data_IF_270527220815
#
_entry.id   IF_270527220815
#
_cell.length_a   1.000
_cell.length_b   1.000
_cell.length_c   1.000
_cell.angle_alpha   90.00
_cell.angle_beta   90.00
_cell.angle_gamma   90.00
#
_symmetry.space_group_name_H-M   'P 1'
#
loop_
_entity.id
_entity.type
_entity.pdbx_description
1 polymer ?
#
# COMPACT_ATOMS: atom_id res chain seq x y z
N UNK A 1 0.15 3.90 4.70
CA UNK A 1 0.15 3.85 2.77
C UNK A 1 -1.44 4.63 2.19
N UNK A 2 -2.51 4.41 2.40
CA UNK A 2 -3.73 4.56 1.60
C UNK A 2 -4.24 6.43 1.44
N UNK A 3 -3.79 7.26 2.78
CA UNK A 3 -3.77 8.59 2.40
C UNK A 3 -2.25 9.21 2.15
N UNK A 4 -1.52 8.79 1.87
CA UNK A 4 0.03 8.80 1.45
C UNK A 4 -0.16 8.90 -0.56
N UNK A 5 -0.79 7.59 -0.60
CA UNK A 5 -1.17 7.30 -2.03
C UNK A 5 -2.65 8.63 -2.58
N UNK A 6 -3.40 8.66 -1.80
CA UNK A 6 -4.83 9.67 -1.87
C UNK A 6 -4.02 11.03 -2.13
N UNK A 7 -2.83 11.19 -1.08
CA UNK A 7 -2.04 12.75 -1.02
C UNK A 7 -1.21 13.20 -2.40
N UNK A 8 -1.03 12.00 -3.07
CA UNK A 8 0.26 12.18 -3.94
C UNK A 8 -0.85 12.08 -5.78
N UNK A 9 -1.19 11.44 -5.67
CA UNK A 9 -2.42 11.04 -6.77
C UNK A 9 -3.58 11.15 -6.63
N UNK A 10 -4.14 11.85 -5.85
CA UNK A 10 -6.25 12.13 -5.87
C UNK A 10 -6.80 10.77 -6.18
N UNK A 11 -6.67 9.58 -6.06
CA UNK A 11 -6.95 8.53 -7.40
C UNK A 11 -7.82 7.93 -6.07
N UNK A 12 -8.93 7.57 -6.15
CA UNK A 12 -9.97 6.65 -5.53
C UNK A 12 -9.55 5.33 -5.50
N UNK A 13 -9.20 4.40 -6.75
CA UNK A 13 -8.89 3.25 -6.66
C UNK A 13 -7.80 3.17 -5.98
N UNK A 14 -6.63 3.72 -6.29
CA UNK A 14 -5.50 3.53 -5.91
C UNK A 14 -5.07 3.81 -4.61
N UNK A 15 -5.57 4.92 -4.04
CA UNK A 15 -5.83 4.82 -2.47
C UNK A 15 -6.75 4.04 -1.77
N UNK A 16 -7.51 3.17 -2.46
CA UNK A 16 -8.36 1.79 -1.79
C UNK A 16 -7.32 0.92 -1.58
N UNK A 17 -6.89 0.34 -3.18
CA UNK A 17 -5.94 -0.42 -3.32
C UNK A 17 -4.60 -0.58 -2.14
N UNK A 18 -4.18 0.60 -1.88
CA UNK A 18 -3.59 0.90 -0.71
C UNK A 18 -3.76 0.80 1.05
N UNK A 19 -5.30 1.12 1.29
CA UNK A 19 -6.13 0.74 2.21
C UNK A 19 -5.93 -1.11 2.27
N UNK A 20 -6.17 -1.49 1.33
CA UNK A 20 -6.81 -2.84 1.46
C UNK A 20 -5.12 -4.00 1.22
N UNK A 21 -3.93 -3.45 1.42
CA UNK A 21 -2.95 -4.46 0.59
C UNK A 21 -2.83 -5.42 2.15
N UNK A 22 -3.14 -4.86 3.23
CA UNK A 22 -2.48 -5.88 4.19
C UNK A 22 -3.98 -6.72 4.66
N UNK A 23 -5.11 -6.84 3.90
CA UNK A 23 -6.29 -7.67 4.44
C UNK A 23 -6.20 -8.59 4.33
N UNK A 24 -5.38 -9.17 3.53
CA UNK A 24 -5.25 -11.07 3.52
C UNK A 24 -3.68 -11.12 4.41
N UNK A 25 -2.84 -10.54 4.64
CA UNK A 25 -1.50 -10.92 5.47
C UNK A 25 -2.00 -11.34 6.53
N UNK A 26 -1.07 -12.66 6.83
CA UNK A 26 -1.49 -13.17 8.15
C UNK A 26 -0.90 -12.49 9.21
N UNK A 27 -1.34 -12.67 10.61
CA UNK A 27 -0.88 -11.99 11.56
C UNK A 27 0.52 -12.40 11.97
N UNK A 28 0.95 -13.23 11.59
CA UNK A 28 2.49 -13.86 11.96
C UNK A 28 3.10 -13.71 10.43
N UNK A 29 3.26 -13.07 9.14
CA UNK A 29 3.32 -13.24 8.06
C UNK A 29 5.00 -13.58 7.86
N UNK A 30 5.87 -12.60 8.67
CA UNK A 30 7.22 -12.58 8.81
C UNK A 30 7.69 -13.85 8.98
N UNK A 31 7.10 -14.23 10.37
CA UNK A 31 7.66 -15.65 10.64
C UNK A 31 7.40 -17.21 9.63
N UNK A 32 5.98 -16.74 9.52
CA UNK A 32 5.18 -17.93 7.85
C UNK A 32 6.30 -17.36 6.83
N UNK A 33 7.09 -16.81 6.10
CA UNK A 33 7.69 -16.27 5.18
C UNK A 33 9.32 -16.75 5.54
N UNK A 34 9.66 -16.30 6.86
CA UNK A 34 11.00 -17.28 7.18
C UNK A 34 10.94 -19.07 7.42
N UNK A 35 9.50 -19.49 7.46
CA UNK A 35 9.66 -20.51 7.41
C UNK A 35 9.87 -21.42 6.48
N UNK A 36 8.94 -20.75 5.39
CA UNK A 36 8.72 -21.42 4.34
C UNK A 36 9.65 -21.14 2.71
N UNK A 37 10.38 -20.47 3.16
CA UNK A 37 11.42 -19.62 2.35
C UNK A 37 10.77 -19.41 0.40
N UNK A 38 9.67 -18.91 0.94
CA UNK A 38 8.65 -19.05 -0.30
C UNK A 38 9.10 -17.22 -1.04
N UNK A 39 8.96 -17.24 -1.99
CA UNK A 39 8.80 -16.14 -3.09
C UNK A 39 6.92 -16.56 -3.84
N UNK A 40 6.88 -17.00 -3.35
CA UNK A 40 4.55 -17.57 -3.79
C UNK A 40 3.96 -17.02 -2.95
N UNK A 41 4.34 -15.89 -1.89
CA UNK A 41 3.24 -15.60 -0.93
C UNK A 41 2.32 -13.90 -1.60
N UNK A 42 2.85 -12.96 -2.77
CA UNK A 42 2.80 -12.11 -3.46
C UNK A 42 1.39 -12.50 -4.00
N UNK A 43 1.35 -13.76 -4.87
CA UNK A 43 0.33 -13.83 -5.77
C UNK A 43 -0.82 -14.46 -4.63
N UNK A 44 -0.18 -15.45 -3.33
CA UNK A 44 -1.49 -15.65 -2.47
C UNK A 44 -2.14 -14.74 -2.01
N UNK A 45 -1.27 -13.66 -1.37
CA UNK A 45 -1.82 -12.39 -0.60
C UNK A 45 -2.94 -11.75 -1.51
N UNK A 46 -2.73 -11.32 -3.00
CA UNK A 46 -3.18 -10.80 -3.83
C UNK A 46 -4.74 -11.35 -3.88
N UNK A 47 -4.86 -12.60 -4.10
CA UNK A 47 -5.53 -14.09 -4.23
C UNK A 47 -6.47 -13.45 -3.06
N UNK A 48 -6.07 -13.55 -1.95
CA UNK A 48 -6.76 -13.59 -0.48
C UNK A 48 -7.48 -12.08 -0.49
N UNK A 49 -6.77 -10.97 -0.86
CA UNK A 49 -7.73 -10.26 -0.86
C UNK A 49 -8.64 -9.56 -1.58
N UNK A 50 -8.27 -10.32 -2.71
CA UNK A 50 -9.50 -10.38 -3.69
C UNK A 50 -10.62 -10.99 -3.23
N UNK A 51 -10.40 -12.51 -2.22
CA UNK A 51 -11.68 -12.52 -2.03
C UNK A 51 -12.28 -12.70 -0.58
N UNK A 52 -11.60 -11.67 0.04
CA UNK A 52 -11.80 -10.96 1.36
C UNK A 52 -12.50 -10.07 0.94
N UNK A 53 -12.09 -9.45 -0.06
CA UNK A 53 -13.36 -7.93 -0.52
C UNK A 53 -14.58 -8.81 -1.37
N UNK A 54 -13.98 -9.56 -2.06
CA UNK A 54 -15.14 -10.37 -3.14
C UNK A 54 -16.51 -11.10 -1.95
N UNK A 55 -16.14 -11.49 -0.66
CA UNK A 55 -16.73 -12.23 -0.09
C UNK A 55 -17.45 -11.30 1.14
N UNK A 56 -17.44 -10.21 0.70
CA UNK A 56 -18.28 -8.89 2.03
C UNK A 56 -19.08 -8.14 0.98
N UNK A 57 -20.34 -8.06 1.42
CA UNK A 57 -21.65 -7.55 0.55
C UNK A 57 -21.12 -6.33 0.40
N UNK A 58 -20.63 -5.93 1.95
CA UNK A 58 -20.85 -4.04 2.39
C UNK A 58 -19.62 -3.64 1.89
N UNK A 59 -18.22 -4.13 1.04
CA UNK A 59 -17.44 -3.82 0.72
C UNK A 59 -17.96 -3.55 -0.94
N UNK A 60 -18.65 -4.70 -1.46
CA UNK A 60 -18.66 -5.27 -3.22
C UNK A 60 -19.56 -3.97 -2.98
N UNK A 61 -20.53 -3.63 -1.97
CA UNK A 61 -21.83 -2.63 -1.95
C UNK A 61 -20.82 -1.20 -2.54
N UNK A 62 -19.94 -0.88 -1.04
CA UNK A 62 -19.42 0.41 -1.36
C UNK A 62 -18.28 0.69 -2.63
N UNK A 63 -17.81 -0.60 -3.30
CA UNK A 63 -17.17 -0.52 -4.79
C UNK A 63 -18.14 -0.03 -5.75
N UNK A 64 -19.14 -0.75 -5.59
CA UNK A 64 -20.42 -0.64 -6.75
C UNK A 64 -20.95 0.98 -6.48
N UNK A 65 -20.78 1.78 -5.49
CA UNK A 65 -21.41 3.15 -5.18
C UNK A 65 -20.15 3.65 -6.22
N UNK A 66 -18.97 3.65 -6.08
CA UNK A 66 -17.82 4.39 -6.25
C UNK A 66 -17.29 4.09 -7.79
N UNK A 67 -18.12 3.03 -8.07
CA UNK A 67 -18.03 3.11 -9.89
C UNK A 67 -16.70 2.14 -10.00
N UNK A 68 -16.31 2.05 -8.63
CA UNK A 68 -14.76 0.44 -9.31
C UNK A 68 -15.06 -1.21 -8.55
N UNK A 69 -14.02 -1.60 -9.16
CA UNK A 69 -14.36 -3.13 -9.45
C UNK A 69 -13.26 -3.84 -8.44
N UNK A 70 -13.18 -4.85 -8.13
CA UNK A 70 -12.48 -5.83 -6.91
C UNK A 70 -11.08 -5.31 -7.79
N UNK A 71 -10.92 -5.73 -8.87
CA UNK A 71 -9.13 -5.80 -9.54
C UNK A 71 -8.86 -4.39 -9.40
N UNK A 72 -9.35 -3.55 -9.10
CA UNK A 72 -8.90 -1.87 -9.40
C UNK A 72 -8.16 -1.78 -7.83
N UNK A 73 -8.60 -2.65 -6.69
CA UNK A 73 -8.33 -2.84 -5.51
C UNK A 73 -7.61 -3.34 -4.66
N UNK A 74 -7.61 -4.96 -5.14
CA UNK A 74 -6.85 -6.03 -4.70
C UNK A 74 -5.71 -6.36 -4.85
N UNK A 75 -5.15 -5.20 -5.58
CA UNK A 75 -3.32 -5.64 -5.99
C UNK A 75 -2.89 -4.17 -5.80
N UNK A 76 -2.11 -3.58 -5.16
CA UNK A 76 -1.36 -2.09 -5.26
C UNK A 76 -0.47 -2.23 -5.95
N UNK A 77 0.25 -3.26 -6.04
CA UNK A 77 1.44 -3.07 -6.72
C UNK A 77 1.70 -2.87 -7.88
N UNK A 78 -0.12 -2.99 -8.81
CA UNK A 78 0.23 -2.06 -9.88
C UNK A 78 -0.09 -0.66 -10.21
N UNK A 79 0.36 -0.36 -8.48
CA UNK A 79 0.23 1.46 -8.66
C UNK A 79 1.67 1.55 -8.68
N UNK A 80 2.37 2.32 -9.28
CA UNK A 80 3.93 2.81 -8.71
C UNK A 80 3.94 3.63 -7.93
N UNK A 81 2.94 4.62 -7.42
CA UNK A 81 2.94 5.33 -6.48
C UNK A 81 2.84 5.16 -4.88
N UNK A 82 1.98 3.65 -5.07
CA UNK A 82 1.97 2.38 -4.19
C UNK A 82 2.72 1.72 -3.78
N UNK A 83 2.96 1.49 -4.45
CA UNK A 83 4.85 0.55 -4.60
C UNK A 83 5.32 0.06 -5.73
N UNK A 84 6.80 0.52 -5.89
CA UNK A 84 7.31 -0.33 -6.73
C UNK A 84 8.54 -0.83 -6.98
N UNK A 85 9.46 -1.17 -8.06
CA UNK A 85 10.75 -1.73 -7.49
C UNK A 85 11.79 -0.99 -6.61
N UNK A 86 12.19 -1.36 -5.72
CA UNK A 86 13.56 -1.09 -5.08
C UNK A 86 14.92 -0.44 -5.68
N UNK A 87 15.42 0.71 -5.44
CA UNK A 87 15.24 1.39 -4.41
C UNK A 87 14.56 2.69 -4.78
N UNK A 88 13.50 2.68 -5.28
CA UNK A 88 12.73 3.82 -5.89
C UNK A 88 11.61 3.94 -4.86
N UNK A 89 10.93 5.48 -4.16
CA UNK A 89 10.81 5.79 -3.19
C UNK A 89 9.17 4.81 -3.25
N UNK A 90 8.71 4.80 -2.50
CA UNK A 90 6.94 4.48 -3.16
C UNK A 90 5.86 5.21 -1.28
N UNK A 91 4.51 4.54 -1.64
CA UNK A 91 3.94 5.09 -0.37
C UNK A 91 4.05 4.05 0.36
N UNK A 92 4.15 2.90 0.67
CA UNK A 92 4.23 1.89 0.98
C UNK A 92 6.08 1.93 2.20
N UNK A 93 6.82 2.08 1.27
CA UNK A 93 8.35 2.78 2.00
C UNK A 93 8.43 3.99 3.11
N UNK A 94 7.77 5.02 2.33
CA UNK A 94 7.58 5.92 3.33
C UNK A 94 7.39 6.03 4.30
N UNK A 95 6.14 5.24 3.97
CA UNK A 95 5.12 5.52 5.68
C UNK A 95 6.25 4.13 6.72
N UNK A 96 6.55 3.24 6.32
CA UNK A 96 7.36 2.69 7.20
C UNK A 96 8.56 3.14 8.13
N UNK A 97 8.84 3.89 6.57
CA UNK A 97 10.38 4.74 7.04
C UNK A 97 10.47 6.49 7.28
N UNK A 98 9.35 6.73 8.04
CA UNK A 98 8.57 7.98 8.34
C UNK A 98 8.32 7.10 9.93
N UNK A 99 7.98 6.65 10.00
CA UNK A 99 6.87 5.77 11.14
C UNK A 99 8.43 5.49 12.20
N UNK A 100 9.04 4.90 11.45
CA UNK A 100 10.66 4.42 12.29
C UNK A 100 11.41 5.21 12.47
N UNK A 101 11.54 6.57 12.03
CA UNK A 101 12.09 7.76 12.77
C UNK A 101 11.59 8.00 13.58
N UNK A 102 9.84 8.01 13.65
CA UNK A 102 9.35 8.76 14.70
C UNK A 102 9.45 7.42 15.95
N UNK A 103 9.61 6.63 15.96
CA UNK A 103 9.66 5.57 16.84
C UNK A 103 10.49 5.03 17.39
N UNK A 104 11.42 5.26 16.56
CA UNK A 104 13.17 4.82 17.26
C UNK A 104 13.67 6.28 17.79
N UNK A 105 12.64 7.83 17.75
CA UNK A 105 13.51 8.56 18.03
C UNK A 105 14.97 8.85 17.14
N UNK A 106 14.55 9.11 15.44
CA UNK A 106 15.55 9.72 14.92
C UNK A 106 15.48 11.10 14.62
N UNK A 107 14.12 11.41 14.87
CA UNK A 107 13.57 12.87 14.39
C UNK A 107 12.35 12.69 14.94
N UNK A 108 11.69 14.29 15.29
CA UNK A 108 10.90 14.73 15.99
C UNK A 108 9.61 14.51 15.09
N UNK A 109 8.53 15.16 15.20
CA UNK A 109 7.19 14.98 14.38
C UNK A 109 7.53 16.26 13.48
N UNK A 110 8.12 17.68 13.76
CA UNK A 110 7.94 18.27 12.94
C UNK A 110 9.10 18.40 11.85
N UNK A 111 10.19 18.11 12.32
CA UNK A 111 11.47 17.54 11.20
C UNK A 111 10.83 16.47 10.01
N UNK A 112 10.12 15.12 10.91
CA UNK A 112 9.38 13.91 9.58
C UNK A 112 7.75 14.65 8.78
N UNK A 113 7.18 15.75 9.47
CA UNK A 113 6.06 16.15 8.92
C UNK A 113 6.87 17.66 7.42
N UNK A 114 7.89 17.94 7.55
CA UNK A 114 8.76 18.69 7.27
C UNK A 114 9.26 18.04 5.59
N UNK A 115 9.92 16.87 6.10
CA UNK A 115 9.86 15.68 4.97
C UNK A 115 9.62 15.38 4.14
N UNK A 116 7.83 15.41 4.79
CA UNK A 116 6.53 14.56 3.59
C UNK A 116 5.95 15.79 3.36
N UNK A 117 6.33 17.40 2.97
CA UNK A 117 5.87 18.37 2.86
C UNK A 117 6.60 19.08 1.55
N UNK A 118 8.19 18.22 1.69
CA UNK A 118 9.13 18.82 0.43
C UNK A 118 8.92 17.74 -0.69
N UNK A 119 8.20 16.50 -0.02
CA UNK A 119 8.11 15.48 -1.50
C UNK A 119 7.14 16.05 -2.55
N UNK A 120 7.45 15.39 -3.93
CA UNK A 120 6.80 15.86 -4.90
C UNK A 120 6.83 14.23 -5.80
N UNK A 121 5.69 14.36 -6.86
CA UNK A 121 5.65 13.12 -7.73
C UNK A 121 6.35 13.79 -9.11
N UNK A 122 7.24 12.65 -9.60
CA UNK A 122 8.48 13.18 -10.53
C UNK A 122 7.75 11.48 -11.57
N UNK A 123 8.24 12.02 -12.87
CA UNK A 123 8.50 10.85 -13.59
C UNK A 123 10.11 10.69 -14.28
N UNK A 124 10.56 9.40 -14.12
CA UNK A 124 11.56 9.25 -14.36
C UNK A 124 11.92 9.16 -16.19
N UNK A 125 12.88 8.87 -16.47
CA UNK A 125 13.54 9.03 -18.26
C UNK A 125 12.39 7.78 -18.53
N UNK A 126 11.94 6.91 -17.66
CA UNK A 126 11.17 5.74 -18.04
C UNK A 126 9.40 5.51 -17.92
N UNK A 127 8.97 6.89 -17.77
CA UNK A 127 7.73 7.16 -17.54
C UNK A 127 7.11 7.19 -15.97
#
# INVERSE_FOLDING_TARGET
MALIVWHFTGRQDQALAGLFHDLATPVFAHVVDFLNSDHLHQESTEAGTRECIAGSPELMKGLGELGLTVDQVADYHQYPIADNAAPALSADRLEYTLGNLLNYGFADRETVSAFYRDLTVGTDEHG
#
